data_IF_281034554600
#
_entry.id   IF_281034554600
#
_cell.length_a   1.000
_cell.length_b   1.000
_cell.length_c   1.000
_cell.angle_alpha   90.00
_cell.angle_beta   90.00
_cell.angle_gamma   90.00
#
_symmetry.space_group_name_H-M   'P 1'
#
loop_
_entity.id
_entity.type
_entity.pdbx_description
1 polymer ?
#
# COMPACT_ATOMS: atom_id res chain seq x y z
N UNK A 1 -1.23 18.03 -0.45
CA UNK A 1 -1.41 17.50 -2.18
C UNK A 1 -2.15 15.96 -2.45
N UNK A 2 -1.58 15.08 -1.39
CA UNK A 2 -2.19 13.71 -1.78
C UNK A 2 -3.81 13.48 -1.98
N UNK A 3 -4.46 14.73 -0.85
CA UNK A 3 -6.10 14.37 -1.08
C UNK A 3 -6.51 15.28 -2.64
N UNK A 4 -5.98 15.32 -3.66
CA UNK A 4 -6.57 15.58 -4.66
C UNK A 4 -7.36 14.43 -5.26
N UNK A 5 -8.82 14.21 -5.45
CA UNK A 5 -9.24 12.88 -5.89
C UNK A 5 -9.18 12.48 -7.54
N UNK A 6 -7.91 11.73 -7.60
CA UNK A 6 -7.37 10.62 -8.47
C UNK A 6 -8.74 10.46 -9.90
N UNK A 7 -8.67 11.66 -11.30
CA UNK A 7 -9.76 11.29 -11.95
C UNK A 7 -9.95 9.96 -12.28
N UNK A 8 -9.59 9.07 -11.94
CA UNK A 8 -9.87 7.20 -12.01
C UNK A 8 -10.39 6.66 -10.67
N UNK A 9 -11.14 7.76 -9.90
CA UNK A 9 -12.24 6.86 -8.55
C UNK A 9 -11.22 6.65 -7.46
N UNK A 10 -9.53 7.11 -7.61
CA UNK A 10 -9.16 6.48 -6.39
C UNK A 10 -9.51 7.44 -4.90
N UNK A 11 -9.92 6.64 -3.75
CA UNK A 11 -9.68 7.73 -2.67
C UNK A 11 -8.69 7.22 -1.36
N UNK A 12 -8.08 7.94 -0.89
CA UNK A 12 -7.50 7.72 0.34
C UNK A 12 -7.79 8.26 1.31
N UNK A 13 -8.11 6.63 2.52
CA UNK A 13 -8.30 7.12 4.02
C UNK A 13 -6.63 6.75 4.59
N UNK A 14 -6.64 7.55 5.51
CA UNK A 14 -5.45 7.92 6.41
C UNK A 14 -5.46 6.82 7.70
N UNK A 15 -4.86 5.91 8.21
CA UNK A 15 -4.80 5.65 9.56
C UNK A 15 -3.45 6.50 10.03
N UNK A 16 -3.46 7.02 10.79
CA UNK A 16 -2.21 7.67 12.01
C UNK A 16 -2.32 6.82 13.07
N UNK A 17 -0.89 6.20 12.87
CA UNK A 17 -0.25 5.73 13.90
C UNK A 17 0.59 6.69 14.88
N UNK A 18 -0.04 7.11 15.69
CA UNK A 18 1.13 7.83 17.30
C UNK A 18 1.72 7.15 18.05
N UNK A 19 3.04 6.92 18.12
CA UNK A 19 3.92 6.46 18.70
C UNK A 19 3.95 7.57 19.94
N UNK A 20 2.80 7.29 21.08
CA UNK A 20 3.54 8.07 22.24
C UNK A 20 2.43 7.30 23.75
N UNK A 21 3.52 6.48 24.21
CA UNK A 21 2.76 5.48 25.32
C UNK A 21 1.31 5.11 24.92
N UNK A 22 1.12 4.04 24.69
CA UNK A 22 -0.31 3.73 24.94
C UNK A 22 -1.25 3.54 23.45
N UNK A 23 -1.49 2.01 22.71
CA UNK A 23 -1.65 1.24 21.80
C UNK A 23 -3.50 2.51 21.41
N UNK A 24 -3.50 3.75 21.42
CA UNK A 24 -4.62 4.04 20.68
C UNK A 24 -4.85 3.76 18.68
N UNK A 25 -5.63 2.99 18.95
CA UNK A 25 -6.16 3.10 16.95
C UNK A 25 -7.36 4.45 17.54
N UNK A 26 -6.32 5.27 16.61
CA UNK A 26 -7.38 6.24 16.31
C UNK A 26 -7.90 6.63 14.89
N UNK A 27 -9.37 6.11 14.94
CA UNK A 27 -9.78 6.13 13.99
C UNK A 27 -10.19 8.05 13.83
N UNK A 28 -9.79 8.08 12.52
CA UNK A 28 -9.79 9.71 12.26
C UNK A 28 -11.32 10.02 12.13
N UNK A 29 -11.60 10.67 12.99
CA UNK A 29 -13.26 11.04 13.17
C UNK A 29 -13.34 12.50 12.02
N UNK A 30 -13.89 12.80 11.73
CA UNK A 30 -14.63 13.53 10.29
C UNK A 30 -14.83 15.07 10.64
N UNK A 31 -14.37 15.16 11.89
CA UNK A 31 -14.64 16.85 12.11
C UNK A 31 -13.24 17.96 12.18
N UNK A 32 -12.38 17.29 11.53
CA UNK A 32 -10.69 18.08 11.52
C UNK A 32 -11.18 18.57 10.08
N UNK A 33 -10.55 20.29 10.14
CA UNK A 33 -10.94 20.77 8.74
C UNK A 33 -9.85 20.23 7.85
N UNK A 34 -10.21 20.46 6.76
CA UNK A 34 -9.04 19.92 5.17
C UNK A 34 -7.61 20.59 5.81
N UNK A 35 -7.39 21.86 6.20
CA UNK A 35 -6.05 22.36 6.35
C UNK A 35 -5.44 22.26 7.60
N UNK A 36 -6.28 21.16 8.43
CA UNK A 36 -5.28 20.88 9.54
C UNK A 36 -5.16 19.14 9.07
N UNK A 37 -5.38 18.28 7.95
CA UNK A 37 -5.11 17.78 7.61
C UNK A 37 -3.90 17.64 6.36
N UNK A 38 -3.86 18.26 5.92
CA UNK A 38 -2.83 18.64 4.77
C UNK A 38 -1.75 19.62 5.47
N UNK A 39 -1.73 20.13 6.53
CA UNK A 39 -0.58 20.58 8.05
C UNK A 39 0.03 19.20 8.31
N UNK A 40 -0.37 18.42 8.87
CA UNK A 40 -0.38 17.30 9.66
C UNK A 40 0.13 16.44 8.83
N UNK A 41 -0.21 16.06 7.56
CA UNK A 41 0.66 14.90 6.64
C UNK A 41 2.24 15.90 5.91
N UNK A 42 2.02 17.23 5.85
CA UNK A 42 3.54 17.72 5.85
C UNK A 42 4.33 17.10 6.59
N UNK A 43 3.65 16.73 8.20
CA UNK A 43 4.77 17.05 9.25
C UNK A 43 5.37 15.27 9.40
N UNK A 44 4.88 14.08 8.17
CA UNK A 44 5.14 12.74 8.00
C UNK A 44 6.41 12.86 7.66
N UNK A 45 7.55 12.08 8.47
CA UNK A 45 8.63 11.69 7.58
C UNK A 45 8.18 10.56 6.63
N UNK A 46 7.74 9.45 7.34
CA UNK A 46 7.52 8.11 6.84
C UNK A 46 6.17 7.54 6.69
N UNK A 47 5.53 6.97 6.02
CA UNK A 47 4.57 6.77 5.44
C UNK A 47 4.46 5.03 4.88
N UNK A 48 3.37 4.37 5.04
CA UNK A 48 3.30 3.16 4.22
C UNK A 48 2.25 3.38 3.59
N UNK A 49 2.47 3.26 2.69
CA UNK A 49 1.17 3.09 1.24
C UNK A 49 0.69 1.72 0.97
N UNK A 50 -0.66 1.16 1.23
CA UNK A 50 -0.86 -0.03 0.70
C UNK A 50 -1.66 0.63 -0.65
N UNK A 51 -1.81 0.32 -1.49
CA UNK A 51 -2.69 -0.05 -3.19
C UNK A 51 -2.99 -1.39 -2.76
N UNK A 52 -4.12 -1.44 -3.61
CA UNK A 52 -5.07 -2.39 -3.98
C UNK A 52 -4.93 -2.91 -5.09
N UNK A 53 -4.02 -4.53 -5.59
CA UNK A 53 -3.94 -4.84 -6.88
C UNK A 53 -5.05 -5.04 -7.88
N UNK A 54 -6.67 -5.00 -7.16
CA UNK A 54 -7.45 -4.33 -8.42
C UNK A 54 -7.94 -2.82 -8.68
N UNK A 55 -7.06 -2.21 -7.81
CA UNK A 55 -7.35 -0.60 -8.06
C UNK A 55 -6.27 -0.24 -9.49
N UNK A 56 -5.06 -0.94 -9.24
CA UNK A 56 -4.47 -0.80 -9.79
C UNK A 56 -4.52 -1.40 -11.92
N UNK A 57 -5.45 -2.56 -11.85
CA UNK A 57 -6.04 -2.81 -13.08
C UNK A 57 -7.09 -1.84 -13.45
N UNK A 58 -7.57 -1.04 -12.77
CA UNK A 58 -9.12 0.11 -13.70
C UNK A 58 -9.97 -0.78 -14.10
N UNK A 59 -10.10 -0.54 -15.41
CA UNK A 59 -11.08 -0.97 -15.95
C UNK A 59 -11.07 -1.79 -16.40
N UNK A 60 -9.92 -2.72 -16.64
CA UNK A 60 -9.60 -4.18 -16.95
C UNK A 60 -10.09 -4.66 -16.05
N UNK A 61 -9.93 -5.28 -14.90
CA UNK A 61 -10.28 -5.71 -13.94
C UNK A 61 -9.55 -7.05 -13.76
N UNK A 62 -8.28 -7.24 -14.52
CA UNK A 62 -6.71 -7.95 -14.28
C UNK A 62 -5.84 -7.32 -15.20
N UNK A 63 -4.81 -7.83 -14.63
CA UNK A 63 -3.40 -7.22 -14.93
C UNK A 63 -3.39 -5.58 -14.37
N UNK A 64 -2.71 -4.64 -15.22
CA UNK A 64 -2.52 -3.27 -15.44
C UNK A 64 -2.79 -2.66 -15.95
N UNK A 65 -3.58 -1.01 -15.19
CA UNK A 65 -3.73 0.14 -16.51
C UNK A 65 -2.24 1.01 -16.07
N UNK A 66 -1.64 0.86 -17.30
CA UNK A 66 -0.86 1.90 -17.00
C UNK A 66 -0.52 2.98 -16.40
N UNK A 67 -1.97 3.66 -17.51
CA UNK A 67 -1.74 5.28 -17.30
C UNK A 67 -2.68 5.34 -15.27
N UNK A 68 -3.19 4.72 -14.55
CA UNK A 68 -3.56 4.70 -13.44
C UNK A 68 -2.55 4.76 -12.48
N UNK A 69 -1.34 3.27 -13.34
CA UNK A 69 0.19 3.31 -12.59
C UNK A 69 0.88 4.55 -12.62
N UNK A 70 1.38 4.71 -13.52
CA UNK A 70 1.92 6.00 -13.62
C UNK A 70 0.85 7.35 -12.62
N UNK A 71 -0.43 7.63 -12.98
CA UNK A 71 -0.80 8.88 -12.07
C UNK A 71 -0.53 8.22 -10.38
N UNK A 72 -0.58 7.29 -9.67
CA UNK A 72 -0.51 6.47 -8.63
C UNK A 72 1.85 6.83 -8.00
N UNK A 73 2.68 6.88 -9.77
CA UNK A 73 3.83 7.33 -9.23
C UNK A 73 3.97 8.54 -9.36
N UNK A 74 3.48 9.27 -9.74
CA UNK A 74 3.06 11.26 -9.69
C UNK A 74 2.96 12.12 -8.96
N UNK A 75 2.09 11.04 -8.17
CA UNK A 75 1.43 11.61 -6.80
C UNK A 75 2.63 11.34 -5.50
N UNK A 76 3.14 9.72 -5.84
CA UNK A 76 3.97 9.05 -4.73
C UNK A 76 5.54 10.10 -4.95
N UNK A 77 5.92 10.27 -6.22
CA UNK A 77 6.87 11.43 -6.12
C UNK A 77 6.76 12.76 -5.84
N UNK A 78 5.56 13.59 -5.33
CA UNK A 78 5.36 14.43 -4.94
C UNK A 78 5.71 14.71 -3.38
N UNK A 79 5.17 13.44 -2.91
CA UNK A 79 5.76 13.04 -1.43
C UNK A 79 7.39 12.76 -1.71
N UNK A 80 7.99 11.63 -2.06
CA UNK A 80 9.15 11.81 -2.06
C UNK A 80 10.48 12.99 -2.12
N UNK A 81 9.71 13.76 -3.01
CA UNK A 81 10.08 15.40 -3.44
C UNK A 81 10.17 16.07 -1.82
N UNK A 82 9.21 16.45 -2.02
CA UNK A 82 8.97 16.76 -0.36
C UNK A 82 10.15 16.38 0.97
N UNK A 83 10.62 15.23 0.93
CA UNK A 83 11.71 14.56 2.08
C UNK A 83 10.55 13.02 2.77
N UNK A 84 9.52 12.80 2.17
CA UNK A 84 8.74 12.07 3.17
C UNK A 84 9.44 10.43 2.50
N UNK A 85 9.43 9.37 3.85
CA UNK A 85 10.18 8.07 3.46
C UNK A 85 8.69 7.37 2.92
N UNK A 86 8.61 6.93 1.44
CA UNK A 86 7.74 6.09 1.34
C UNK A 86 8.03 4.77 1.11
N UNK A 87 7.13 3.54 1.80
CA UNK A 87 6.78 2.24 2.14
C UNK A 87 5.71 2.01 0.90
N UNK A 88 5.76 1.02 0.40
CA UNK A 88 4.26 0.77 -0.35
C UNK A 88 4.50 -1.03 0.04
N UNK A 89 3.06 -1.34 0.04
CA UNK A 89 2.61 -2.84 0.02
C UNK A 89 1.40 -2.75 -0.73
N UNK A 90 1.15 -4.17 -2.33
CA UNK A 90 0.25 -4.13 -3.17
C UNK A 90 0.17 -5.16 -2.66
N UNK A 91 -1.61 -5.07 -3.11
CA UNK A 91 -2.33 -6.69 -2.88
C UNK A 91 -2.19 -7.36 -4.56
N UNK A 92 -2.39 -8.51 -4.24
CA UNK A 92 -2.67 -9.46 -4.95
C UNK A 92 -3.78 -9.67 -6.22
N UNK A 93 -5.00 -9.19 -6.08
CA UNK A 93 -6.57 -9.03 -6.09
C UNK A 93 -6.48 -9.03 -7.56
N UNK A 94 -5.59 -8.08 -8.69
CA UNK A 94 -5.71 -8.37 -10.53
C UNK A 94 -5.04 -9.72 -10.47
N UNK A 95 -4.62 -10.23 -9.98
CA UNK A 95 -4.16 -11.82 -10.45
C UNK A 95 -5.03 -12.96 -9.77
N UNK A 96 -5.11 -12.77 -8.84
CA UNK A 96 -4.86 -14.00 -7.85
C UNK A 96 -6.31 -13.36 -6.60
N UNK A 97 -7.35 -14.37 -6.45
CA UNK A 97 -8.02 -14.07 -5.10
C UNK A 97 -7.91 -15.60 -4.89
N UNK A 98 -6.74 -15.97 -3.78
CA UNK A 98 -7.16 -17.27 -3.17
C UNK A 98 -8.37 -17.95 -1.76
N UNK A 99 -8.97 -16.85 -1.72
CA UNK A 99 -10.25 -17.19 -0.99
C UNK A 99 -11.37 -17.55 -1.96
N UNK A 100 -11.10 -17.29 -2.54
CA UNK A 100 -12.63 -18.10 -4.15
C UNK A 100 -12.07 -19.10 -4.59
N UNK A 101 -10.90 -20.15 -4.47
CA UNK A 101 -10.74 -21.12 -4.92
C UNK A 101 -11.01 -22.13 -4.03
N UNK A 102 -11.77 -23.15 -4.56
CA UNK A 102 -11.97 -24.22 -3.64
C UNK A 102 -11.35 -25.82 -4.45
N UNK A 103 -10.63 -25.24 -5.66
CA UNK A 103 -10.02 -26.28 -6.25
C UNK A 103 -8.66 -27.06 -5.69
N UNK A 104 -8.13 -25.88 -4.96
CA UNK A 104 -6.63 -26.44 -4.01
C UNK A 104 -6.74 -26.03 -3.10
N UNK A 105 -5.53 -26.31 -2.35
CA UNK A 105 -5.39 -26.23 -0.97
C UNK A 105 -5.16 -24.73 -0.60
N UNK A 106 -5.59 -24.17 0.99
CA UNK A 106 -5.07 -22.83 1.13
C UNK A 106 -4.17 -22.36 1.11
N UNK A 107 -3.36 -23.19 1.55
CA UNK A 107 -2.37 -22.47 1.68
C UNK A 107 -1.49 -22.37 0.58
N UNK A 108 -1.65 -23.37 -0.69
CA UNK A 108 -1.22 -22.80 -1.81
C UNK A 108 -1.73 -21.97 -2.51
N UNK A 109 -3.13 -21.83 -2.63
CA UNK A 109 -3.94 -20.56 -3.20
C UNK A 109 -3.15 -19.52 -2.56
N UNK A 110 -3.01 -19.05 -0.88
CA UNK A 110 -2.17 -17.95 -0.57
C UNK A 110 -0.88 -17.56 -0.66
N UNK A 111 -0.03 -19.02 -0.68
CA UNK A 111 1.40 -18.39 -1.50
C UNK A 111 1.19 -18.38 -3.20
N UNK A 112 0.17 -18.44 -3.85
CA UNK A 112 -0.43 -18.04 -5.10
C UNK A 112 -0.19 -16.64 -5.38
N UNK A 113 -1.04 -16.09 -3.72
CA UNK A 113 -1.89 -14.74 -3.75
C UNK A 113 -0.38 -14.13 -3.37
N UNK A 114 0.82 -14.60 -3.07
CA UNK A 114 2.24 -14.14 -2.17
C UNK A 114 2.63 -13.64 -3.44
N UNK A 115 3.08 -14.60 -4.30
CA UNK A 115 3.71 -14.07 -5.57
C UNK A 115 2.65 -13.20 -6.48
N UNK A 116 1.70 -13.18 -6.64
CA UNK A 116 1.37 -12.10 -7.54
C UNK A 116 1.48 -10.46 -6.71
N UNK A 117 1.71 -10.43 -5.69
CA UNK A 117 1.90 -9.19 -5.08
C UNK A 117 3.48 -8.56 -5.18
N UNK A 118 4.18 -9.97 -5.76
CA UNK A 118 5.53 -9.56 -5.98
C UNK A 118 5.62 -9.43 -7.58
N UNK A 119 5.05 -9.52 -8.53
CA UNK A 119 4.85 -9.74 -9.35
C UNK A 119 4.10 -8.21 -9.41
N UNK A 120 3.08 -7.28 -8.84
CA UNK A 120 2.88 -6.37 -8.85
C UNK A 120 4.09 -5.52 -8.52
N UNK A 121 4.49 -5.43 -7.30
CA UNK A 121 5.72 -5.03 -6.89
C UNK A 121 7.01 -4.88 -8.14
N UNK A 122 7.26 -5.54 -8.67
CA UNK A 122 8.05 -5.56 -9.86
C UNK A 122 7.65 -4.73 -11.53
N UNK A 123 6.27 -4.98 -11.15
CA UNK A 123 5.97 -3.91 -12.17
C UNK A 123 5.97 -2.29 -12.08
N UNK A 124 5.29 -2.00 -10.70
CA UNK A 124 4.97 -0.77 -10.12
C UNK A 124 6.32 0.14 -9.77
N UNK A 125 6.94 -0.64 -8.90
CA UNK A 125 8.48 -0.31 -9.30
C UNK A 125 9.20 0.25 -10.20
N UNK A 126 9.30 -0.72 -11.17
CA UNK A 126 9.96 0.03 -12.61
C UNK A 126 9.02 1.02 -13.46
N UNK A 127 7.31 1.56 -13.35
CA UNK A 127 6.99 2.26 -13.58
C UNK A 127 7.46 3.60 -12.57
N UNK A 128 7.49 3.83 -11.42
CA UNK A 128 8.22 4.41 -10.33
C UNK A 128 9.43 5.23 -11.24
N UNK A 129 10.63 3.74 -11.37
CA UNK A 129 11.92 3.75 -11.78
C UNK A 129 11.83 4.71 -13.16
N UNK A 130 10.99 4.98 -13.70
CA UNK A 130 10.52 5.62 -15.15
C UNK A 130 10.08 7.44 -14.76
N UNK A 131 9.53 7.12 -13.72
CA UNK A 131 9.40 8.56 -13.27
C UNK A 131 10.63 9.38 -12.16
N UNK A 132 11.91 8.94 -12.53
CA UNK A 132 13.04 9.29 -11.54
C UNK A 132 12.94 9.09 -10.02
N UNK A 133 12.48 8.20 -9.79
CA UNK A 133 12.36 7.32 -8.13
C UNK A 133 13.46 6.04 -8.01
N UNK A 134 14.27 6.48 -7.25
CA UNK A 134 15.14 5.19 -7.34
C UNK A 134 14.05 4.30 -5.94
N UNK A 135 13.48 3.01 -6.16
CA UNK A 135 13.08 2.04 -5.98
C UNK A 135 13.84 0.60 -5.40
N UNK A 136 13.39 -0.10 -3.89
CA UNK A 136 13.83 -1.43 -4.10
C UNK A 136 12.50 -2.29 -3.51
N UNK A 137 12.49 -3.47 -3.85
CA UNK A 137 11.47 -4.52 -3.87
C UNK A 137 12.36 -5.72 -2.22
N UNK A 138 11.11 -5.63 -1.49
CA UNK A 138 11.77 -6.47 0.02
C UNK A 138 10.91 -7.78 -0.05
N UNK A 139 10.97 -8.81 0.19
CA UNK A 139 10.47 -10.09 0.59
C UNK A 139 10.59 -10.66 1.87
N UNK A 140 9.71 -10.96 2.45
CA UNK A 140 9.95 -12.50 3.50
C UNK A 140 10.59 -13.77 3.11
N UNK A 141 10.41 -14.17 2.62
CA UNK A 141 11.28 -14.93 1.55
C UNK A 141 11.89 -15.18 -0.01
N UNK A 142 12.91 -15.74 0.01
CA UNK A 142 13.77 -15.53 -0.84
C UNK A 142 12.76 -15.69 -2.70
N UNK A 143 13.26 -14.83 -3.44
CA UNK A 143 13.10 -14.62 -5.16
C UNK A 143 13.91 -14.51 -5.99
N UNK A 144 15.08 -15.28 -5.44
CA UNK A 144 16.24 -15.14 -6.59
C UNK A 144 16.94 -13.57 -6.34
N UNK A 145 17.10 -13.41 -7.75
CA UNK A 145 17.66 -11.81 -8.04
C UNK A 145 16.52 -11.04 -7.92
N UNK A 146 15.42 -11.34 -8.26
CA UNK A 146 13.95 -10.56 -8.33
C UNK A 146 13.99 -9.58 -7.11
N UNK A 147 13.99 -9.96 -6.07
CA UNK A 147 13.98 -9.26 -5.06
C UNK A 147 15.18 -9.28 -3.88
N UNK A 148 15.03 -8.44 -2.52
CA UNK A 148 16.03 -8.81 -1.70
C UNK A 148 15.16 -9.75 -0.01
N UNK A 149 16.03 -10.26 0.87
CA UNK A 149 15.08 -10.63 1.75
C UNK A 149 14.81 -9.07 3.03
N UNK A 150 13.77 -9.36 3.28
CA UNK A 150 13.13 -8.03 3.99
C UNK A 150 14.05 -8.26 5.50
N UNK A 151 14.73 -7.05 5.97
CA UNK A 151 14.88 -6.74 7.00
C UNK A 151 14.69 -5.47 7.48
N UNK A 152 14.04 -5.35 9.08
CA UNK A 152 14.32 -3.45 9.04
C UNK A 152 15.64 -2.72 8.85
N UNK A 153 17.05 -3.05 9.03
CA UNK A 153 18.12 -2.18 8.77
C UNK A 153 17.86 -2.29 7.50
N UNK A 154 17.98 -3.19 6.53
CA UNK A 154 17.54 -2.89 4.98
C UNK A 154 16.94 -2.12 4.84
N UNK A 155 15.51 -2.04 5.00
CA UNK A 155 14.38 -1.27 4.73
C UNK A 155 15.12 0.56 4.86
N UNK A 156 15.58 0.61 5.92
CA UNK A 156 15.96 1.58 6.79
C UNK A 156 17.36 2.19 6.27
N UNK A 157 17.96 1.23 5.56
CA UNK A 157 19.07 1.89 4.81
C UNK A 157 18.89 2.43 3.52
N UNK A 158 17.41 1.96 2.95
CA UNK A 158 17.28 2.58 1.54
C UNK A 158 16.49 3.56 1.77
N UNK A 159 15.30 3.77 3.07
CA UNK A 159 14.89 5.09 3.28
C UNK A 159 15.78 5.95 3.32
N UNK A 160 16.83 5.85 4.26
CA UNK A 160 18.25 7.03 3.96
C UNK A 160 18.60 7.39 2.53
N UNK A 161 18.59 6.51 1.72
CA UNK A 161 19.06 6.79 0.61
C UNK A 161 17.66 7.57 -0.50
N UNK A 162 16.41 7.82 0.22
CA UNK A 162 15.59 8.32 -0.63
C UNK A 162 14.68 7.37 -1.62
N UNK A 163 14.77 6.54 -1.32
CA UNK A 163 14.17 5.15 -1.78
C UNK A 163 13.25 5.04 -1.79
N UNK A 164 12.16 4.30 -2.37
CA UNK A 164 10.85 4.37 -2.27
C UNK A 164 10.71 2.55 -2.00
N UNK A 165 10.16 1.95 -0.70
CA UNK A 165 10.36 0.43 -0.56
C UNK A 165 9.59 -0.01 -0.52
N UNK A 166 9.31 -0.98 -1.50
CA UNK A 166 7.82 -2.02 -1.76
C UNK A 166 8.43 -3.25 -0.91
N UNK A 167 6.76 -3.40 -0.20
CA UNK A 167 7.48 -4.71 0.58
C UNK A 167 5.96 -5.57 -0.20
N UNK A 168 6.65 -7.20 -0.39
CA UNK A 168 6.08 -7.85 -1.51
C UNK A 168 5.96 -9.08 -0.62
N UNK A 169 4.76 -9.69 -1.13
CA UNK A 169 5.21 -11.29 -0.35
C UNK A 169 4.59 -11.32 1.30
N UNK A 170 2.95 -10.44 1.55
CA UNK A 170 2.99 -9.93 2.63
C UNK A 170 3.48 -9.91 3.87
N UNK A 171 3.07 -11.12 4.59
CA UNK A 171 3.79 -11.54 6.30
C UNK A 171 4.92 -12.88 5.69
N UNK A 172 4.57 -13.36 4.51
CA UNK A 172 5.05 -14.76 4.49
C UNK A 172 4.85 -15.53 4.83
N UNK A 173 3.48 -15.48 5.25
CA UNK A 173 2.45 -16.47 5.97
C UNK A 173 1.37 -16.76 5.03
N UNK A 174 0.47 -18.12 5.09
CA UNK A 174 -0.43 -18.29 4.73
C UNK A 174 -1.89 -17.53 5.77
N UNK A 175 -2.73 -17.40 5.51
CA UNK A 175 -3.73 -17.29 6.36
C UNK A 175 -3.86 -15.97 6.67
N UNK A 176 -3.05 -14.61 6.44
CA UNK A 176 -2.72 -13.21 6.22
C UNK A 176 -3.27 -12.08 5.58
N UNK A 177 -4.28 -11.27 5.67
CA UNK A 177 -4.43 -10.65 4.56
C UNK A 177 -3.53 -9.59 4.24
N UNK A 178 -3.16 -9.15 2.79
CA UNK A 178 -2.35 -7.32 2.53
C UNK A 178 -2.42 -6.50 3.48
N UNK A 179 -3.69 -6.52 4.48
CA UNK A 179 -4.37 -5.36 5.02
C UNK A 179 -3.29 -5.86 6.64
N UNK A 180 -3.56 -7.20 6.89
CA UNK A 180 -1.96 -7.20 8.04
C UNK A 180 -1.37 -7.30 7.70
N UNK A 181 -0.78 -7.80 6.75
CA UNK A 181 0.59 -7.40 6.29
C UNK A 181 1.11 -6.13 6.04
N UNK A 182 0.30 -4.53 5.62
CA UNK A 182 0.65 -3.45 5.81
C UNK A 182 0.95 -3.17 7.14
N UNK A 183 0.21 -3.56 8.12
CA UNK A 183 0.01 -3.53 9.23
C UNK A 183 1.22 -3.77 10.47
N UNK A 184 1.53 -4.93 9.88
CA UNK A 184 2.88 -5.88 10.56
C UNK A 184 3.98 -4.81 10.00
N UNK A 185 4.13 -3.99 8.65
CA UNK A 185 5.48 -3.69 7.97
C UNK A 185 5.56 -2.21 8.25
N UNK A 186 3.74 -1.29 8.82
CA UNK A 186 4.05 -0.17 9.47
C UNK A 186 4.95 -0.10 11.15
N UNK A 187 4.42 -0.96 11.68
CA UNK A 187 4.64 -1.42 13.31
C UNK A 187 6.42 -1.60 13.16
N UNK A 188 6.84 -2.35 12.10
CA UNK A 188 8.85 -2.59 12.10
C UNK A 188 9.28 -1.09 11.45
N UNK A 189 8.69 -0.75 10.34
CA UNK A 189 9.46 0.58 9.82
C UNK A 189 8.95 1.74 10.95
N UNK A 190 8.01 1.50 11.47
CA UNK A 190 7.66 3.05 12.72
C UNK A 190 7.56 4.11 11.78
N UNK A 191 6.33 3.32 11.35
CA UNK A 191 5.39 4.27 10.18
C UNK A 191 4.35 5.37 11.03
N UNK A 192 4.35 6.70 10.94
CA UNK A 192 3.70 7.80 11.55
C UNK A 192 2.01 7.34 10.96
N UNK A 193 2.27 7.07 9.75
CA UNK A 193 0.89 6.32 8.92
C UNK A 193 0.98 5.41 7.94
N UNK A 194 -0.38 4.75 8.11
CA UNK A 194 -0.69 3.97 6.73
C UNK A 194 -1.64 4.78 6.05
N UNK A 195 -1.39 4.75 4.68
CA UNK A 195 -2.57 5.59 4.03
C UNK A 195 -2.94 4.31 3.04
N UNK A 196 -4.25 4.22 3.02
CA UNK A 196 -5.03 3.01 2.14
C UNK A 196 -5.43 3.53 0.73
N UNK A 197 -5.17 3.19 -0.32
CA UNK A 197 -5.57 3.81 -1.52
C UNK A 197 -6.54 1.95 -2.18
N UNK A 198 -7.87 2.65 -1.89
CA UNK A 198 -9.18 2.05 -2.27
C UNK A 198 -9.74 3.09 -3.55
N UNK A 199 -10.49 1.87 -3.84
CA UNK A 199 -11.89 2.13 -4.79
C UNK A 199 -12.85 3.04 -4.30
N UNK A 200 -12.89 2.76 -2.45
CA UNK A 200 -14.45 4.09 -1.95
C UNK A 200 -13.67 4.70 -1.43
N UNK A 201 -14.52 5.62 -1.00
CA UNK A 201 -14.00 7.21 -0.76
C UNK A 201 -14.10 7.16 1.17
N UNK A 202 -14.05 5.84 1.77
CA UNK A 202 -13.89 6.33 2.92
C UNK A 202 -13.90 4.41 4.10
N UNK A 203 -13.96 4.59 5.31
CA UNK A 203 -14.45 3.73 5.90
C UNK A 203 -16.24 3.50 6.46
N UNK A 204 -16.92 2.85 5.56
CA UNK A 204 -17.91 2.40 5.61
C UNK A 204 -18.72 1.07 7.47
N UNK A 205 -19.81 1.34 7.95
CA UNK A 205 -20.00 0.24 8.23
C UNK A 205 -20.66 -0.57 7.81
N UNK A 206 -21.00 -0.63 6.48
CA UNK A 206 -21.32 -2.13 5.74
C UNK A 206 -20.80 -1.46 4.17
N UNK A 207 -20.97 -2.47 2.63
CA UNK A 207 -20.64 -2.38 1.76
C UNK A 207 -21.35 -1.64 1.06
N UNK A 208 -20.97 -0.08 0.55
CA UNK A 208 -21.97 0.90 0.16
C UNK A 208 -22.25 0.76 -1.39
N UNK A 209 -21.57 -0.14 -2.04
CA UNK A 209 -22.43 -0.93 -3.57
C UNK A 209 -22.82 -1.66 -2.82
N UNK A 210 -23.62 -2.44 -1.42
CA UNK A 210 -24.73 -3.67 -1.48
C UNK A 210 -25.86 -2.52 -0.93
N UNK A 211 -25.34 -1.26 0.61
CA UNK A 211 -26.14 -0.76 1.28
C UNK A 211 -25.89 0.71 0.97
N UNK A 212 -26.83 1.32 0.21
CA UNK A 212 -26.46 2.73 -0.40
C UNK A 212 -26.98 3.78 1.22
N UNK A 213 -27.30 3.00 2.22
CA UNK A 213 -27.32 3.54 3.41
C UNK A 213 -25.90 3.80 4.44
N UNK A 214 -24.86 3.19 3.38
CA UNK A 214 -23.76 3.17 4.83
C UNK A 214 -23.16 4.32 5.04
N UNK A 215 -22.56 3.96 6.19
CA UNK A 215 -22.14 5.55 6.66
C UNK A 215 -20.71 5.31 7.40
#
# INVERSE_FOLDING_TARGET
LIYKKLHAGFSFAGLCLRQNSGFAFGLMLPSQTRENRENRLMEMKRVLLKLSGEALAGEKKTGFDEDTVKEVARQVKLAVDAGTEVGVVIGGGNFWRGRQSNAIDRTKADQIGMLATVMNCIYVSEIFRSTGMETEILTPFACGSMTKLFSKDRANKYFRQGKVVFFAGGTGHPYFSTDTGVALRAIEMEADCILLAKAIDGVYDSDPKINSNAK
#
